data_IF_164728858440
#
_entry.id   IF_164728858440
#
_cell.length_a   1.000
_cell.length_b   1.000
_cell.length_c   1.000
_cell.angle_alpha   90.00
_cell.angle_beta   90.00
_cell.angle_gamma   90.00
#
_symmetry.space_group_name_H-M   'P 1'
#
loop_
_entity.id
_entity.type
_entity.pdbx_description
1 polymer ?
#
# COMPACT_ATOMS: atom_id res chain seq x y z
N UNK A 1 -2.39 33.50 59.00
CA UNK A 1 -3.36 32.65 57.79
C UNK A 1 -3.45 32.82 56.17
N UNK A 2 -4.18 34.47 56.42
CA UNK A 2 -4.20 35.07 54.86
C UNK A 2 -2.76 34.97 54.12
N UNK A 3 -1.81 35.17 54.68
CA UNK A 3 -0.63 35.60 53.81
C UNK A 3 0.22 34.21 53.64
N UNK A 4 0.26 33.20 54.18
CA UNK A 4 0.06 31.89 53.87
C UNK A 4 -0.58 31.41 52.45
N UNK A 5 -1.75 31.41 52.70
CA UNK A 5 -2.37 31.14 51.47
C UNK A 5 -2.00 32.07 49.81
N UNK A 6 -1.55 33.00 49.97
CA UNK A 6 -1.21 33.85 48.90
C UNK A 6 0.51 33.76 48.50
N UNK A 7 0.84 32.65 49.23
CA UNK A 7 2.34 32.53 48.79
C UNK A 7 2.03 31.16 48.03
N UNK A 8 1.56 30.36 48.57
CA UNK A 8 0.92 29.23 47.84
C UNK A 8 1.13 29.03 46.18
N UNK A 9 -0.51 29.97 46.97
CA UNK A 9 -1.52 30.52 45.31
C UNK A 9 -0.05 30.98 44.17
N UNK A 10 0.65 31.57 44.72
CA UNK A 10 1.91 31.93 43.59
C UNK A 10 2.58 31.62 43.18
N UNK A 11 3.08 30.06 44.02
CA UNK A 11 3.97 29.17 43.87
C UNK A 11 3.43 28.16 43.12
N UNK A 12 2.13 27.67 42.97
CA UNK A 12 1.51 26.76 42.33
C UNK A 12 1.01 27.51 40.81
N UNK A 13 0.77 29.14 40.29
CA UNK A 13 0.63 29.54 39.45
C UNK A 13 1.89 29.36 38.75
N UNK A 14 3.34 29.86 39.23
CA UNK A 14 4.85 29.82 38.97
C UNK A 14 5.05 28.13 38.24
N UNK A 15 4.49 27.26 39.11
CA UNK A 15 5.19 25.73 39.03
C UNK A 15 4.40 25.56 37.53
N UNK A 16 3.01 25.72 37.43
CA UNK A 16 2.27 25.41 36.12
C UNK A 16 2.76 26.18 34.76
N UNK A 17 3.19 27.99 34.99
CA UNK A 17 3.88 28.22 33.93
C UNK A 17 4.87 27.48 33.17
N UNK A 18 6.25 27.39 34.46
CA UNK A 18 7.26 26.89 33.92
C UNK A 18 7.12 24.92 33.70
N UNK A 19 6.25 24.52 34.09
CA UNK A 19 5.76 22.94 33.30
C UNK A 19 5.68 23.30 31.96
N UNK A 20 4.29 24.05 31.76
CA UNK A 20 4.23 24.45 29.90
C UNK A 20 5.52 24.97 29.61
N UNK A 21 6.85 25.68 29.80
CA UNK A 21 7.55 26.10 29.38
C UNK A 21 8.45 25.04 28.71
N UNK A 22 8.86 24.01 29.87
CA UNK A 22 9.64 23.09 29.85
C UNK A 22 8.89 21.58 29.05
N UNK A 23 8.05 21.58 28.94
CA UNK A 23 7.17 20.76 27.54
C UNK A 23 7.28 21.15 26.31
N UNK A 24 7.21 22.84 26.24
CA UNK A 24 7.01 23.11 25.30
C UNK A 24 8.86 22.92 24.17
N UNK A 25 9.71 23.62 25.20
CA UNK A 25 10.90 23.17 25.17
C UNK A 25 11.52 21.79 24.26
N UNK A 26 10.81 20.67 25.53
CA UNK A 26 10.86 19.27 24.78
C UNK A 26 10.47 19.41 23.47
N UNK A 27 9.11 19.69 23.12
CA UNK A 27 8.50 19.98 21.89
C UNK A 27 9.29 20.29 20.86
N UNK A 28 9.88 21.24 21.18
CA UNK A 28 10.51 22.31 19.84
C UNK A 28 12.43 21.25 19.84
N UNK A 29 12.87 20.56 20.49
CA UNK A 29 14.06 20.42 20.34
C UNK A 29 14.26 18.72 19.96
N UNK A 30 13.30 18.24 19.11
CA UNK A 30 13.72 17.49 18.03
C UNK A 30 14.27 18.20 16.66
N UNK A 31 15.77 18.56 16.83
CA UNK A 31 16.28 19.33 15.66
C UNK A 31 16.49 17.96 14.88
N UNK A 32 15.32 17.21 14.07
CA UNK A 32 15.80 16.23 13.09
C UNK A 32 17.01 16.70 12.39
N UNK A 33 18.18 16.20 12.16
CA UNK A 33 18.94 16.85 11.63
C UNK A 33 19.05 16.52 10.26
N UNK A 34 19.23 17.61 9.38
CA UNK A 34 19.07 17.55 7.37
C UNK A 34 20.49 16.62 7.43
N UNK A 35 19.95 15.31 7.53
CA UNK A 35 20.72 13.98 7.29
C UNK A 35 20.81 13.61 5.52
N UNK A 36 21.29 13.65 4.52
CA UNK A 36 20.74 13.15 3.59
C UNK A 36 20.93 11.86 3.32
N UNK A 37 20.24 10.67 3.51
CA UNK A 37 20.01 9.50 3.41
C UNK A 37 21.11 8.55 2.34
N UNK A 38 21.88 7.73 3.00
CA UNK A 38 22.59 7.03 1.63
C UNK A 38 21.99 6.29 0.63
N UNK A 39 22.36 7.66 -0.62
CA UNK A 39 21.07 7.30 -1.74
C UNK A 39 20.90 5.46 -2.87
N UNK A 40 20.39 4.96 -2.14
CA UNK A 40 20.03 3.61 -2.95
C UNK A 40 19.27 3.76 -4.14
N UNK A 41 19.52 3.23 -5.66
CA UNK A 41 18.38 3.83 -6.41
C UNK A 41 17.56 3.16 -6.47
N UNK A 42 16.13 3.69 -6.51
CA UNK A 42 15.21 3.38 -6.53
C UNK A 42 13.98 2.65 -7.72
N UNK A 43 15.18 2.81 -8.95
CA UNK A 43 14.54 1.77 -9.68
C UNK A 43 15.32 0.83 -10.58
N UNK A 44 15.17 0.15 -11.05
CA UNK A 44 16.07 -0.69 -12.35
C UNK A 44 16.69 0.67 -13.26
N UNK A 45 17.91 0.14 -13.39
CA UNK A 45 18.73 0.84 -14.49
C UNK A 45 17.46 0.18 -15.93
N UNK A 46 17.48 0.72 -17.12
CA UNK A 46 16.53 0.29 -18.16
C UNK A 46 17.54 -0.92 -18.85
N UNK A 47 16.54 -2.11 -17.92
CA UNK A 47 17.76 -3.76 -18.73
C UNK A 47 17.00 -4.77 -19.36
N UNK A 48 16.65 -4.93 -19.64
CA UNK A 48 15.93 -6.56 -20.61
C UNK A 48 15.22 -7.55 -19.63
N UNK A 49 14.55 -7.90 -18.46
CA UNK A 49 14.07 -8.47 -17.98
C UNK A 49 12.72 -9.14 -18.59
N UNK A 50 12.95 -10.15 -19.34
CA UNK A 50 10.88 -9.95 -19.48
C UNK A 50 10.34 -9.93 -18.68
N UNK A 51 10.12 -10.46 -17.61
CA UNK A 51 9.35 -9.85 -16.27
C UNK A 51 10.11 -9.04 -15.10
N UNK A 52 9.63 -8.37 -14.78
CA UNK A 52 9.70 -7.55 -13.27
C UNK A 52 8.42 -7.51 -12.29
N UNK A 53 8.80 -8.34 -10.94
CA UNK A 53 8.29 -8.33 -10.02
C UNK A 53 8.41 -7.08 -9.02
N UNK A 54 7.29 -6.73 -8.37
CA UNK A 54 7.19 -5.59 -7.16
C UNK A 54 7.00 -5.90 -6.44
N UNK A 55 7.22 -6.13 -5.17
CA UNK A 55 6.36 -6.44 -4.08
C UNK A 55 7.21 -5.96 -2.50
N UNK A 56 6.30 -5.63 -1.23
CA UNK A 56 6.95 -5.36 0.11
C UNK A 56 8.22 -6.06 0.21
N UNK A 57 8.72 -7.13 -0.14
CA UNK A 57 9.67 -7.60 0.82
C UNK A 57 10.68 -8.02 -0.72
N UNK A 58 11.74 -8.80 -0.81
CA UNK A 58 12.80 -9.26 -1.35
C UNK A 58 12.46 -10.18 -1.73
N UNK A 59 12.64 -10.98 -0.32
CA UNK A 59 12.69 -13.06 -0.26
C UNK A 59 11.43 -13.59 -0.98
N UNK A 60 9.94 -12.50 -0.78
CA UNK A 60 8.79 -13.32 -1.36
C UNK A 60 8.84 -13.19 -3.10
N UNK A 61 9.54 -12.01 -3.13
CA UNK A 61 10.03 -11.42 -4.80
C UNK A 61 10.90 -12.42 -5.63
N UNK A 62 11.87 -12.91 -4.69
CA UNK A 62 12.91 -14.34 -4.92
C UNK A 62 12.05 -15.41 -5.06
N UNK A 63 11.31 -15.98 -4.32
CA UNK A 63 10.66 -17.18 -3.97
C UNK A 63 9.67 -16.75 -5.46
N UNK A 64 9.06 -15.74 -5.80
CA UNK A 64 8.13 -16.79 -7.03
C UNK A 64 8.74 -16.23 -8.45
N UNK A 65 9.87 -15.65 -8.01
CA UNK A 65 10.75 -15.73 -9.81
C UNK A 65 11.36 -17.36 -9.70
N UNK A 66 11.95 -17.53 -8.84
CA UNK A 66 12.36 -19.20 -8.81
C UNK A 66 10.49 -19.92 -9.19
N UNK A 67 9.42 -19.47 -9.29
CA UNK A 67 8.08 -19.90 -9.66
C UNK A 67 8.31 -20.01 -10.75
N UNK A 68 7.95 -18.67 -11.64
CA UNK A 68 8.31 -18.02 -12.89
C UNK A 68 9.40 -19.38 -13.38
N UNK A 69 10.34 -19.08 -13.29
CA UNK A 69 10.84 -19.89 -13.66
C UNK A 69 10.58 -21.49 -14.00
N UNK A 70 9.93 -22.29 -13.57
CA UNK A 70 9.26 -23.42 -13.76
C UNK A 70 7.71 -23.23 -14.36
N UNK A 71 7.42 -22.44 -14.46
CA UNK A 71 6.29 -21.78 -14.71
C UNK A 71 6.11 -21.22 -16.32
N UNK A 72 6.92 -21.28 -16.61
CA UNK A 72 7.71 -20.51 -18.29
C UNK A 72 6.05 -20.19 -18.71
N UNK A 73 5.55 -21.87 -18.81
CA UNK A 73 3.96 -21.87 -20.34
C UNK A 73 3.09 -20.68 -19.12
N UNK A 74 2.97 -19.95 -17.97
CA UNK A 74 2.18 -19.55 -17.61
C UNK A 74 2.13 -18.16 -18.95
N UNK A 75 0.46 -17.49 -19.24
CA UNK A 75 0.56 -16.13 -20.04
C UNK A 75 0.61 -15.60 -19.04
N UNK A 76 0.29 -13.65 -19.51
CA UNK A 76 0.69 -12.99 -18.67
C UNK A 76 -0.19 -12.61 -17.37
N UNK A 77 -1.56 -12.80 -17.92
CA UNK A 77 -2.64 -12.56 -16.81
C UNK A 77 -2.79 -13.90 -15.71
N UNK A 78 -2.10 -15.23 -16.18
CA UNK A 78 -1.94 -15.93 -15.47
C UNK A 78 -0.92 -15.71 -14.47
N UNK A 79 0.15 -15.35 -15.09
CA UNK A 79 1.41 -14.88 -14.23
C UNK A 79 0.99 -13.84 -12.96
N UNK A 80 -0.05 -12.83 -13.55
CA UNK A 80 -0.12 -11.79 -12.64
C UNK A 80 -1.43 -12.42 -11.24
N UNK A 81 -2.75 -13.12 -11.75
CA UNK A 81 -3.21 -14.01 -11.12
C UNK A 81 -2.46 -14.76 -9.96
N UNK A 82 -1.59 -15.11 -10.44
CA UNK A 82 -0.28 -16.08 -9.49
C UNK A 82 0.07 -15.87 -8.53
N UNK A 83 1.20 -14.06 -8.95
CA UNK A 83 1.66 -13.57 -7.99
C UNK A 83 0.41 -13.14 -6.99
N UNK A 84 -0.87 -12.44 -7.31
CA UNK A 84 -1.81 -12.17 -6.27
C UNK A 84 -1.84 -13.21 -5.07
N UNK A 85 -2.35 -14.83 -5.69
CA UNK A 85 -2.62 -15.01 -4.97
C UNK A 85 -1.32 -15.85 -4.56
N UNK A 86 -0.56 -15.95 -5.04
CA UNK A 86 1.15 -16.19 -3.54
C UNK A 86 1.10 -14.97 -2.73
N UNK A 87 0.48 -13.75 -2.90
CA UNK A 87 0.25 -12.97 -1.53
C UNK A 87 -0.18 -13.09 -0.36
N UNK A 88 -1.21 -14.07 -0.82
CA UNK A 88 -2.11 -14.58 0.75
C UNK A 88 -0.65 -15.37 1.45
N UNK A 89 -0.06 -15.68 0.81
CA UNK A 89 1.08 -16.46 1.93
C UNK A 89 1.85 -15.41 2.26
N UNK A 90 2.18 -14.26 1.68
CA UNK A 90 3.18 -13.95 2.56
C UNK A 90 3.05 -12.90 3.50
N UNK A 91 2.08 -12.01 3.26
CA UNK A 91 1.11 -11.17 4.48
C UNK A 91 -0.61 -12.09 4.49
N UNK A 92 -0.92 -12.95 4.78
CA UNK A 92 -1.69 -13.75 5.41
C UNK A 92 -2.85 -12.81 6.46
N UNK A 93 -2.21 -11.82 7.09
CA UNK A 93 -2.56 -10.59 7.78
C UNK A 93 -3.01 -9.58 7.23
N UNK A 94 -2.76 -9.05 5.29
CA UNK A 94 -3.34 -7.94 4.62
C UNK A 94 -4.09 -8.31 3.28
N UNK A 95 -3.41 -9.51 2.90
CA UNK A 95 -3.80 -10.36 1.26
C UNK A 95 -4.87 -11.32 1.82
N UNK A 96 -5.94 -11.46 2.20
CA UNK A 96 -6.96 -12.61 2.36
C UNK A 96 -8.29 -12.62 1.20
N UNK A 97 -8.44 -13.97 1.10
CA UNK A 97 -9.37 -13.88 0.18
C UNK A 97 -10.82 -12.71 0.46
N UNK A 98 -11.07 -12.38 1.28
CA UNK A 98 -12.02 -11.04 1.52
C UNK A 98 -11.29 -10.12 1.88
N UNK A 99 -10.44 -9.73 1.16
CA UNK A 99 -9.85 -8.46 1.60
C UNK A 99 -10.29 -7.15 0.44
N UNK A 100 -10.70 -6.06 0.32
CA UNK A 100 -11.17 -5.44 -0.88
C UNK A 100 -9.85 -5.41 -1.86
N UNK A 101 -10.00 -5.98 -3.31
CA UNK A 101 -9.16 -5.41 -3.72
C UNK A 101 -8.98 -5.01 -5.08
N UNK A 102 -7.95 -3.64 -5.41
CA UNK A 102 -8.21 -2.75 -6.51
C UNK A 102 -6.84 -3.14 -7.48
N UNK A 103 -7.70 -3.05 -8.83
CA UNK A 103 -6.16 -3.06 -10.08
C UNK A 103 -6.36 -2.39 -10.71
N UNK A 104 -4.95 -1.79 -11.29
CA UNK A 104 -4.28 -0.89 -12.75
C UNK A 104 -4.20 -1.92 -13.28
N UNK A 105 -4.38 -2.27 -14.70
CA UNK A 105 -3.71 -3.17 -15.41
C UNK A 105 -3.71 -1.88 -16.87
N UNK A 106 -1.94 -2.76 -17.60
CA UNK A 106 -2.25 -1.80 -18.83
C UNK A 106 -2.07 -3.24 -19.66
N UNK A 107 -2.93 -3.26 -20.46
CA UNK A 107 -2.59 -4.36 -21.55
C UNK A 107 -2.56 -4.37 -23.27
N UNK A 108 -2.54 -5.26 -23.95
CA UNK A 108 -3.02 -4.73 -25.34
C UNK A 108 -4.41 -4.08 -25.82
N UNK A 109 -5.03 -4.16 -24.91
CA UNK A 109 -6.51 -3.74 -24.92
C UNK A 109 -6.74 -2.30 -24.43
N UNK A 110 -5.58 -1.95 -23.79
CA UNK A 110 -5.83 -0.45 -23.30
C UNK A 110 -5.63 -1.00 -21.43
N UNK A 111 -5.82 0.00 -21.26
CA UNK A 111 -5.57 0.47 -19.32
C UNK A 111 -6.78 0.04 -18.93
N UNK A 112 -7.22 -0.51 -17.51
CA UNK A 112 -8.65 -0.91 -17.09
C UNK A 112 -8.25 -1.06 -15.41
N UNK A 113 -9.04 -0.34 -15.18
CA UNK A 113 -9.25 -0.15 -13.21
C UNK A 113 -10.62 -1.26 -12.97
N UNK A 114 -10.11 -1.76 -12.11
CA UNK A 114 -10.85 -2.44 -11.34
C UNK A 114 -10.86 -2.49 -9.28
N UNK A 115 -12.19 -1.85 -8.97
CA UNK A 115 -12.22 -2.09 -7.19
C UNK A 115 -13.66 -2.95 -7.11
N UNK A 116 -12.90 -4.30 -6.80
CA UNK A 116 -13.62 -5.52 -5.50
C UNK A 116 -13.77 -5.19 -4.28
N UNK A 117 -15.00 -4.84 -4.05
CA UNK A 117 -15.62 -4.86 -2.86
C UNK A 117 -17.00 -5.05 -2.36
N UNK A 118 -16.90 -5.41 -1.16
CA UNK A 118 -18.15 -5.82 -0.32
C UNK A 118 -19.38 -5.15 -0.39
N UNK A 119 -20.63 -5.41 -1.20
CA UNK A 119 -22.00 -4.55 -1.45
C UNK A 119 -22.10 -3.91 -0.05
N UNK A 120 -22.06 -4.04 1.13
CA UNK A 120 -22.58 -4.10 1.98
C UNK A 120 -21.58 -2.93 2.82
N UNK A 121 -20.33 -2.68 2.24
CA UNK A 121 -19.00 -2.00 2.68
C UNK A 121 -19.46 -0.56 3.28
N UNK A 122 -20.56 -0.13 1.91
CA UNK A 122 -21.06 1.17 2.34
C UNK A 122 -22.25 1.71 3.08
N UNK A 123 -22.22 0.88 3.28
CA UNK A 123 -24.09 0.32 4.46
C UNK A 123 -23.68 0.05 6.08
N UNK A 124 -22.35 0.30 6.20
CA UNK A 124 -21.88 -0.22 7.57
C UNK A 124 -22.36 -0.55 8.55
N UNK A 125 -23.46 -1.94 8.16
CA UNK A 125 -23.62 -3.40 8.38
C UNK A 125 -22.46 -3.96 8.88
N UNK A 126 -22.71 -4.69 9.48
CA UNK A 126 -21.48 -5.48 10.01
C UNK A 126 -21.64 -7.23 9.64
N UNK A 127 -21.04 -7.65 8.43
CA UNK A 127 -21.04 -9.01 7.91
C UNK A 127 -20.25 -9.86 9.16
N UNK A 128 -21.17 -11.18 9.43
CA UNK A 128 -20.21 -11.79 10.32
C UNK A 128 -18.83 -12.22 9.25
N UNK A 129 -19.18 -12.31 8.23
CA UNK A 129 -18.09 -12.73 6.97
C UNK A 129 -18.01 -12.48 5.61
N UNK A 130 -17.19 -10.83 5.67
CA UNK A 130 -17.26 -10.59 4.30
C UNK A 130 -16.89 -11.28 3.09
N UNK A 131 -18.13 -11.09 1.83
CA UNK A 131 -17.45 -11.65 0.65
C UNK A 131 -15.98 -12.01 0.31
N UNK A 132 -15.61 -13.09 -0.45
CA UNK A 132 -14.44 -13.20 -1.00
C UNK A 132 -14.16 -12.40 -2.35
N UNK A 133 -14.19 -11.29 -2.02
CA UNK A 133 -13.93 -9.93 -3.30
C UNK A 133 -12.77 -10.15 -3.86
N UNK A 134 -11.51 -10.82 -3.34
CA UNK A 134 -10.20 -10.74 -3.77
C UNK A 134 -10.01 -12.03 -4.53
N UNK A 135 -11.08 -12.87 -4.18
CA UNK A 135 -10.85 -14.37 -5.50
C UNK A 135 -11.81 -14.27 -6.35
N UNK A 136 -12.69 -13.31 -6.11
CA UNK A 136 -14.09 -13.14 -7.09
C UNK A 136 -13.43 -12.07 -8.06
N UNK A 137 -12.16 -11.06 -7.99
CA UNK A 137 -11.69 -10.28 -8.89
C UNK A 137 -10.86 -10.61 -9.29
N UNK A 138 -9.95 -11.74 -8.99
CA UNK A 138 -8.87 -12.74 -9.52
C UNK A 138 -9.74 -13.40 -10.59
N UNK A 139 -10.79 -13.85 -10.59
CA UNK A 139 -11.31 -14.44 -11.63
C UNK A 139 -12.18 -14.01 -12.31
N UNK A 140 -12.43 -12.82 -12.20
CA UNK A 140 -12.85 -11.78 -13.28
C UNK A 140 -11.68 -11.49 -14.29
N UNK A 141 -10.94 -11.10 -13.80
CA UNK A 141 -9.69 -10.73 -14.66
C UNK A 141 -9.26 -12.26 -15.63
N UNK A 142 -9.27 -13.49 -15.02
CA UNK A 142 -8.62 -14.44 -15.67
C UNK A 142 -10.21 -14.56 -17.39
N UNK A 143 -11.05 -14.45 -16.56
CA UNK A 143 -12.37 -14.51 -17.69
C UNK A 143 -12.29 -13.39 -18.77
N UNK A 144 -11.99 -11.88 -18.19
CA UNK A 144 -12.26 -10.89 -19.27
C UNK A 144 -11.06 -11.09 -20.06
N UNK A 145 -9.51 -11.26 -20.00
CA UNK A 145 -8.64 -11.77 -20.58
C UNK A 145 -8.70 -13.05 -21.33
N UNK A 146 -9.85 -14.13 -21.08
CA UNK A 146 -10.22 -15.37 -21.68
C UNK A 146 -8.58 -16.61 -21.31
N UNK A 147 -8.34 -15.98 -20.11
CA UNK A 147 -7.43 -17.32 -19.90
C UNK A 147 -7.74 -18.98 -20.35
N UNK A 148 -6.64 -19.32 -20.41
CA UNK A 148 -6.67 -21.36 -20.36
C UNK A 148 -7.30 -21.49 -19.54
N UNK A 149 -6.35 -21.28 -18.31
CA UNK A 149 -6.16 -21.25 -16.66
C UNK A 149 -7.22 -20.78 -16.17
N UNK A 150 -7.50 -21.82 -15.34
CA UNK A 150 -8.73 -21.52 -14.50
C UNK A 150 -8.04 -20.63 -12.88
N UNK A 151 -8.65 -20.58 -12.17
CA UNK A 151 -8.45 -20.38 -10.58
C UNK A 151 -7.93 -21.43 -10.21
N UNK A 152 -8.41 -22.94 -10.34
CA UNK A 152 -8.51 -24.15 -9.77
C UNK A 152 -6.90 -24.43 -10.29
N UNK A 153 -6.61 -24.57 -11.58
CA UNK A 153 -5.79 -24.73 -12.22
C UNK A 153 -4.02 -23.94 -11.92
N UNK A 154 -4.37 -22.63 -11.80
CA UNK A 154 -2.96 -21.78 -10.97
C UNK A 154 -2.70 -22.14 -9.94
N UNK A 155 -3.93 -22.24 -8.84
CA UNK A 155 -3.71 -22.89 -7.37
C UNK A 155 -2.66 -24.35 -7.39
N UNK A 156 -3.18 -24.69 -8.36
CA UNK A 156 -2.95 -26.68 -8.39
C UNK A 156 -1.50 -26.09 -8.44
N UNK A 157 -1.09 -25.60 -9.57
CA UNK A 157 0.24 -25.31 -10.36
C UNK A 157 1.01 -24.45 -8.89
N UNK A 158 0.46 -23.50 -8.24
CA UNK A 158 1.11 -23.26 -6.86
C UNK A 158 1.78 -23.78 -5.88
N UNK A 159 0.68 -25.01 -5.47
CA UNK A 159 0.56 -25.95 -5.06
C UNK A 159 1.61 -27.14 -5.32
N UNK A 160 1.78 -27.20 -6.40
CA UNK A 160 2.77 -28.31 -7.10
C UNK A 160 4.35 -27.77 -7.10
N UNK A 161 4.47 -26.33 -7.34
CA UNK A 161 5.94 -25.72 -7.66
C UNK A 161 6.65 -24.67 -6.53
N UNK A 162 5.39 -24.27 -5.32
CA UNK A 162 5.83 -23.23 -4.37
C UNK A 162 6.42 -24.18 -3.28
N UNK A 163 7.93 -24.02 -2.61
CA UNK A 163 8.56 -24.64 -2.12
C UNK A 163 7.40 -24.64 -0.73
N UNK A 164 7.76 -25.94 0.26
CA UNK A 164 6.70 -26.36 1.71
C UNK A 164 7.32 -24.84 2.75
N UNK A 165 7.62 -24.32 2.89
CA UNK A 165 8.61 -23.26 3.82
C UNK A 165 8.61 -21.83 3.27
N UNK A 166 7.99 -21.14 2.91
CA UNK A 166 8.12 -19.57 3.19
C UNK A 166 8.43 -18.92 3.79
N UNK A 167 9.59 -18.32 3.94
CA UNK A 167 10.16 -17.17 4.25
C UNK A 167 8.92 -15.70 4.52
N UNK A 168 9.11 -15.64 6.14
CA UNK A 168 8.47 -14.39 6.19
C UNK A 168 9.29 -13.22 6.17
N UNK A 169 8.33 -11.92 5.77
CA UNK A 169 8.96 -10.77 5.74
C UNK A 169 9.36 -9.96 6.88
N UNK A 170 9.89 -8.63 7.40
CA UNK A 170 10.15 -7.98 7.99
C UNK A 170 9.08 -7.31 8.75
N UNK A 171 8.36 -7.12 8.04
CA UNK A 171 6.94 -6.37 8.04
C UNK A 171 5.97 -7.61 8.58
N UNK A 172 6.24 -8.94 8.33
CA UNK A 172 4.95 -9.89 8.29
C UNK A 172 5.88 -10.15 10.18
N UNK A 173 7.33 -10.40 10.02
CA UNK A 173 7.67 -11.04 11.72
C UNK A 173 6.96 -9.63 12.40
N UNK A 174 7.34 -8.08 12.11
CA UNK A 174 6.96 -6.76 13.16
C UNK A 174 5.93 -7.68 13.49
N UNK A 175 4.57 -7.04 12.65
CA UNK A 175 3.15 -7.75 12.72
C UNK A 175 3.07 -8.81 14.06
N UNK A 176 3.71 -9.82 13.56
CA UNK A 176 3.38 -11.25 14.55
C UNK A 176 3.80 -10.63 15.73
N UNK A 177 5.01 -10.25 16.10
CA UNK A 177 5.90 -9.52 17.47
C UNK A 177 4.63 -8.77 18.27
N UNK A 178 3.86 -7.54 17.58
CA UNK A 178 2.90 -7.02 17.56
C UNK A 178 1.36 -6.96 18.28
N UNK A 179 1.42 -8.66 17.74
CA UNK A 179 0.49 -9.30 17.99
C UNK A 179 0.06 -10.26 19.06
N UNK A 180 1.54 -10.39 19.44
CA UNK A 180 2.03 -11.98 20.16
C UNK A 180 0.78 -12.62 20.96
N UNK A 181 0.31 -11.72 21.91
CA UNK A 181 -0.74 -12.18 22.80
C UNK A 181 -2.34 -12.80 21.89
N UNK A 182 -2.64 -11.72 21.07
CA UNK A 182 -3.69 -12.10 20.68
C UNK A 182 -3.91 -13.84 19.47
N UNK A 183 -2.46 -13.77 18.64
CA UNK A 183 -1.93 -14.81 17.64
C UNK A 183 -1.86 -16.19 18.98
N UNK A 184 -1.52 -16.50 19.91
CA UNK A 184 -0.83 -17.52 21.12
C UNK A 184 -2.47 -17.65 21.40
N UNK A 185 -3.82 -17.08 20.95
CA UNK A 185 -4.86 -17.85 22.03
C UNK A 185 -5.61 -18.87 20.46
N UNK A 186 -5.33 -18.99 19.39
CA UNK A 186 -5.47 -19.92 18.43
C UNK A 186 -4.52 -20.78 17.99
N UNK A 187 -5.05 -22.06 18.10
CA UNK A 187 -4.06 -23.34 17.19
C UNK A 187 -3.70 -23.08 16.46
N UNK A 188 -3.87 -22.62 15.30
CA UNK A 188 -3.46 -22.73 14.07
C UNK A 188 -2.54 -21.10 14.03
N UNK A 189 -2.48 -20.68 14.52
CA UNK A 189 -2.08 -19.47 14.21
C UNK A 189 -0.62 -19.83 15.44
N UNK A 190 -0.82 -20.33 16.42
CA UNK A 190 -0.07 -21.00 17.55
C UNK A 190 1.09 -21.94 16.74
N UNK A 191 0.50 -22.65 15.68
CA UNK A 191 1.28 -23.86 14.85
C UNK A 191 2.44 -23.14 13.74
N UNK A 192 1.53 -21.93 13.13
CA UNK A 192 1.75 -21.44 11.60
C UNK A 192 2.72 -20.42 11.87
N UNK A 193 3.15 -19.39 12.84
CA UNK A 193 3.17 -18.21 13.61
C UNK A 193 4.11 -18.44 14.80
N UNK A 194 4.59 -19.53 15.27
CA UNK A 194 5.47 -19.82 16.05
C UNK A 194 6.35 -20.77 16.45
N UNK A 195 7.27 -21.16 16.91
CA UNK A 195 8.74 -21.78 17.05
C UNK A 195 8.68 -22.08 18.20
N UNK A 196 8.60 -23.39 19.44
CA UNK A 196 8.59 -23.27 20.73
C UNK A 196 8.22 -22.28 21.29
N UNK A 197 7.11 -21.47 21.39
CA UNK A 197 6.43 -20.21 22.13
C UNK A 197 7.00 -19.02 21.65
N UNK A 198 8.23 -19.12 21.02
CA UNK A 198 8.53 -17.84 20.14
C UNK A 198 8.05 -17.72 18.72
N UNK A 199 8.00 -15.92 18.62
CA UNK A 199 7.45 -15.40 17.44
C UNK A 199 8.07 -15.65 16.21
N UNK A 200 7.68 -16.12 15.43
CA UNK A 200 8.45 -16.27 13.80
C UNK A 200 9.59 -14.83 13.65
N UNK A 201 10.60 -14.79 12.88
CA UNK A 201 11.82 -13.53 13.12
C UNK A 201 12.01 -13.49 11.19
N UNK A 202 12.09 -12.40 11.26
CA UNK A 202 12.67 -12.27 9.62
C UNK A 202 13.81 -13.15 9.05
N UNK A 203 13.41 -13.75 7.65
CA UNK A 203 14.03 -14.89 7.30
C UNK A 203 13.24 -16.16 7.89
N UNK A 204 12.93 -16.34 8.36
CA UNK A 204 12.47 -17.69 8.89
C UNK A 204 11.23 -17.99 8.28
N UNK A 205 10.37 -19.20 8.59
CA UNK A 205 9.15 -19.86 7.86
C UNK A 205 8.15 -20.19 8.12
N UNK A 206 7.04 -19.59 7.58
CA UNK A 206 5.79 -20.44 7.58
C UNK A 206 5.48 -21.20 6.80
N UNK A 207 4.47 -22.37 6.66
CA UNK A 207 3.78 -23.53 5.93
C UNK A 207 3.46 -22.63 4.48
N UNK A 208 3.61 -23.25 3.60
CA UNK A 208 3.28 -23.05 1.77
C UNK A 208 1.29 -23.01 2.65
N UNK A 209 0.61 -22.23 1.80
CA UNK A 209 -0.62 -22.40 1.89
C UNK A 209 -1.35 -23.19 1.10
N UNK A 210 -2.15 -23.98 1.62
CA UNK A 210 -3.13 -25.07 0.63
C UNK A 210 -3.71 -24.63 -0.58
N UNK A 211 -3.49 -23.62 -1.62
CA UNK A 211 -4.11 -22.65 -2.33
C UNK A 211 -5.60 -23.28 -3.26
N UNK A 212 -5.30 -24.69 -3.58
CA UNK A 212 -5.99 -25.97 -4.27
C UNK A 212 -7.51 -25.89 -2.68
N UNK A 213 -7.23 -25.89 -1.58
CA UNK A 213 -8.21 -25.66 -0.62
C UNK A 213 -9.03 -24.51 -0.40
N UNK A 214 -8.40 -23.41 -0.40
CA UNK A 214 -8.78 -22.22 -0.30
C UNK A 214 -9.84 -21.82 -1.65
N UNK A 215 -9.42 -22.15 -2.69
CA UNK A 215 -10.16 -21.91 -3.92
C UNK A 215 -11.00 -22.69 -4.00
N UNK A 216 -11.27 -23.94 -3.96
CA UNK A 216 -12.06 -25.20 -3.87
C UNK A 216 -13.59 -24.53 -2.75
N UNK A 217 -13.21 -24.16 -1.55
CA UNK A 217 -14.02 -23.69 -1.01
C UNK A 217 -14.67 -22.21 -1.58
N UNK A 218 -13.95 -21.22 -2.03
CA UNK A 218 -14.54 -19.96 -3.07
C UNK A 218 -15.52 -20.43 -3.58
N UNK A 219 -14.98 -21.44 -4.70
CA UNK A 219 -15.79 -21.81 -5.77
C UNK A 219 -17.16 -22.59 -4.94
N UNK A 220 -17.22 -23.36 -3.79
CA UNK A 220 -18.17 -23.97 -3.11
C UNK A 220 -19.63 -22.70 -2.68
N UNK A 221 -19.06 -21.43 -2.37
CA UNK A 221 -19.78 -20.59 -2.29
C UNK A 221 -19.81 -19.00 -2.90
N UNK A 222 -19.59 -19.42 -4.95
CA UNK A 222 -19.21 -18.24 -5.29
C UNK A 222 -20.53 -17.89 -5.75
N UNK A 223 -21.70 -18.90 -5.84
CA UNK A 223 -22.80 -17.56 -6.76
C UNK A 223 -23.36 -16.61 -5.34
N UNK A 224 -23.42 -17.01 -4.42
CA UNK A 224 -23.52 -16.10 -3.13
C UNK A 224 -22.59 -15.24 -3.12
N UNK A 225 -21.10 -15.01 -3.35
CA UNK A 225 -20.20 -14.46 -3.36
C UNK A 225 -20.36 -13.41 -4.45
N UNK A 226 -20.98 -13.53 -5.73
CA UNK A 226 -21.00 -13.04 -6.88
C UNK A 226 -22.45 -11.82 -6.54
N UNK A 227 -23.16 -12.03 -5.64
CA UNK A 227 -24.47 -11.13 -5.64
C UNK A 227 -23.87 -10.16 -3.84
N UNK A 228 -22.94 -10.42 -3.43
CA UNK A 228 -21.96 -9.46 -2.43
C UNK A 228 -21.26 -9.01 -2.85
N UNK A 229 -20.41 -8.91 -4.41
CA UNK A 229 -19.45 -8.27 -4.69
C UNK A 229 -19.96 -6.86 -5.80
N UNK A 230 -19.73 -5.71 -4.97
CA UNK A 230 -19.49 -4.89 -6.37
C UNK A 230 -18.13 -4.43 -6.83
N UNK A 231 -18.64 -3.90 -8.13
CA UNK A 231 -17.16 -4.24 -8.77
C UNK A 231 -17.07 -2.20 -9.25
N UNK A 232 -16.02 -1.65 -8.83
CA UNK A 232 -16.02 -0.43 -9.41
C UNK A 232 -14.94 -0.42 -10.65
N UNK A 233 -15.65 0.70 -11.61
CA UNK A 233 -14.49 1.15 -12.62
C UNK A 233 -14.21 2.95 -12.50
N UNK A 234 -14.76 3.27 -11.69
CA UNK A 234 -14.55 4.56 -11.47
C UNK A 234 -13.65 5.46 -11.48
N UNK A 235 -13.38 6.45 -12.22
CA UNK A 235 -11.77 7.13 -12.72
C UNK A 235 -12.43 8.25 -12.54
N UNK A 236 -11.55 9.54 -11.97
CA UNK A 236 -12.05 10.73 -12.16
C UNK A 236 -10.92 11.69 -12.70
N UNK A 237 -11.32 12.66 -13.71
CA UNK A 237 -10.36 13.30 -14.71
C UNK A 237 -9.91 14.17 -14.08
N UNK A 238 -9.11 14.64 -13.93
CA UNK A 238 -7.92 15.66 -13.51
C UNK A 238 -7.43 16.48 -14.22
N UNK A 239 -7.74 18.02 -14.14
CA UNK A 239 -7.55 19.00 -14.68
C UNK A 239 -6.50 19.64 -14.16
N UNK A 240 -4.80 19.22 -14.86
CA UNK A 240 -3.89 20.11 -14.90
C UNK A 240 -3.17 21.35 -15.37
N UNK A 241 -2.87 22.53 -15.33
CA UNK A 241 -2.56 23.40 -16.53
C UNK A 241 -1.50 23.10 -17.23
N UNK A 242 -1.18 22.36 -17.11
CA UNK A 242 0.27 21.31 -17.87
C UNK A 242 0.28 20.29 -18.47
N UNK A 243 -1.18 19.81 -19.21
CA UNK A 243 -1.51 18.94 -19.74
C UNK A 243 -2.38 19.66 -21.21
N UNK A 244 -1.65 18.70 -22.45
CA UNK A 244 -1.87 19.26 -23.50
C UNK A 244 -3.46 18.44 -23.86
N UNK A 245 -4.27 19.63 -23.90
CA UNK A 245 -6.24 19.30 -23.98
C UNK A 245 -6.13 18.18 -25.07
N UNK A 246 -7.12 16.96 -24.72
CA UNK A 246 -7.32 16.15 -26.02
C UNK A 246 -5.90 15.01 -26.31
N UNK A 247 -4.38 15.43 -25.86
CA UNK A 247 -3.53 14.37 -26.31
C UNK A 247 -3.02 13.68 -24.69
N UNK A 248 -3.35 14.41 -23.90
CA UNK A 248 -3.34 13.73 -22.28
C UNK A 248 -3.98 13.75 -21.65
N UNK A 249 -4.78 13.08 -20.65
CA UNK A 249 -5.56 12.73 -19.94
C UNK A 249 -4.72 12.03 -18.45
N UNK A 250 -5.34 12.50 -17.34
CA UNK A 250 -4.94 11.75 -15.98
C UNK A 250 -6.06 11.35 -15.45
N UNK A 251 -6.14 10.50 -14.92
CA UNK A 251 -7.43 9.87 -14.03
C UNK A 251 -6.87 9.20 -13.18
N UNK A 252 -8.19 9.32 -12.41
CA UNK A 252 -7.57 8.70 -10.53
C UNK A 252 -9.23 8.25 -10.29
N UNK A 253 -8.95 7.18 -9.47
CA UNK A 253 -10.17 6.43 -9.29
C UNK A 253 -10.56 6.85 -7.32
N UNK A 254 -10.02 8.10 -6.94
CA UNK A 254 -10.50 8.87 -6.45
C UNK A 254 -10.37 10.85 -6.45
N UNK A 255 -11.37 10.99 -6.27
CA UNK A 255 -11.30 12.17 -6.54
C UNK A 255 -10.87 13.53 -6.19
N UNK A 256 -8.96 13.60 -6.82
CA UNK A 256 -7.85 14.59 -5.98
C UNK A 256 -8.43 16.22 -6.06
N UNK A 257 -9.34 16.06 -6.91
CA UNK A 257 -9.44 17.84 -7.09
C UNK A 257 -9.88 18.34 -6.12
N UNK A 258 -10.96 17.92 -5.29
CA UNK A 258 -11.26 18.31 -3.69
C UNK A 258 -10.61 18.85 -2.80
N UNK A 259 -8.77 18.49 -2.89
CA UNK A 259 -7.82 18.98 -2.46
C UNK A 259 -7.28 20.01 -2.42
N UNK A 260 -7.73 21.04 -4.05
CA UNK A 260 -7.52 22.48 -4.36
C UNK A 260 -8.84 23.24 -3.52
N UNK A 261 -9.68 22.51 -3.03
CA UNK A 261 -10.50 23.29 -2.07
C UNK A 261 -10.76 22.97 -0.56
N UNK A 262 -9.46 22.65 -0.40
CA UNK A 262 -9.32 22.31 1.22
C UNK A 262 -10.26 21.35 2.00
N UNK A 263 -10.83 20.41 1.06
CA UNK A 263 -11.30 18.89 1.47
C UNK A 263 -10.65 18.23 1.75
N UNK A 264 -9.73 17.35 2.99
CA UNK A 264 -9.07 16.57 3.08
C UNK A 264 -9.56 15.57 3.84
N UNK A 265 -9.17 14.08 3.81
CA UNK A 265 -9.89 12.68 4.34
C UNK A 265 -8.81 12.29 4.80
N UNK A 266 -8.36 12.78 6.28
CA UNK A 266 -7.22 12.76 7.35
C UNK A 266 -7.94 11.87 8.52
N UNK A 267 -7.54 10.23 8.07
CA UNK A 267 -7.75 8.97 8.63
C UNK A 267 -7.13 9.34 9.62
N UNK A 268 -7.62 8.34 11.12
CA UNK A 268 -7.54 8.25 12.73
C UNK A 268 -6.20 7.70 12.64
N UNK A 269 -5.42 6.30 11.49
CA UNK A 269 -4.54 5.77 11.80
C UNK A 269 -3.79 5.82 10.26
N UNK A 270 -2.57 5.32 10.40
CA UNK A 270 -1.26 5.77 8.94
C UNK A 270 -1.50 4.81 8.10
N UNK A 271 -3.04 3.99 7.92
CA UNK A 271 -3.36 3.03 6.87
C UNK A 271 -2.37 1.96 6.53
N UNK A 272 -1.77 1.61 7.45
CA UNK A 272 -1.01 0.47 7.55
C UNK A 272 -1.21 -0.93 6.68
N UNK A 273 -2.47 -0.67 6.18
CA UNK A 273 -3.57 -2.10 6.21
C UNK A 273 -3.77 -2.30 4.52
N UNK A 274 -3.06 -1.73 3.41
CA UNK A 274 -2.92 -1.69 2.21
C UNK A 274 -1.95 -2.58 1.81
N UNK A 275 -1.94 -3.50 1.20
CA UNK A 275 -0.59 -3.84 0.60
C UNK A 275 -0.57 -4.20 -1.23
N UNK A 276 0.25 -3.38 -1.82
CA UNK A 276 0.53 -2.66 -3.23
C UNK A 276 1.66 -3.93 -3.29
N UNK A 277 1.73 -4.40 -4.30
CA UNK A 277 2.25 -5.35 -5.25
C UNK A 277 1.81 -5.18 -7.30
N UNK A 278 3.09 -5.56 -7.95
CA UNK A 278 2.92 -4.78 -8.92
C UNK A 278 4.10 -6.29 -9.62
N UNK A 279 3.19 -5.97 -11.27
CA UNK A 279 4.44 -7.17 -12.35
C UNK A 279 4.52 -6.10 -13.55
N UNK A 280 5.81 -6.45 -14.05
CA UNK A 280 5.79 -5.42 -15.43
C UNK A 280 6.27 -6.54 -16.40
N UNK A 281 5.97 -6.56 -17.88
CA UNK A 281 6.45 -7.02 -18.48
C UNK A 281 7.53 -6.06 -19.81
N UNK A 282 8.72 -6.97 -20.01
CA UNK A 282 9.13 -6.18 -21.30
C UNK A 282 8.68 -5.14 -22.20
N UNK A 283 7.05 -5.56 -22.80
CA UNK A 283 6.52 -4.78 -23.94
C UNK A 283 5.68 -3.68 -23.08
N UNK A 284 5.79 -3.13 -21.95
CA UNK A 284 5.28 -1.90 -21.46
C UNK A 284 3.66 -2.26 -20.88
N UNK A 285 3.28 -3.45 -20.97
CA UNK A 285 2.17 -4.12 -20.37
C UNK A 285 2.69 -4.47 -18.51
N UNK A 286 1.70 -3.90 -17.70
CA UNK A 286 1.46 -4.25 -16.15
C UNK A 286 0.57 -4.26 -15.44
N UNK A 287 0.65 -4.62 -14.42
CA UNK A 287 -0.41 -5.43 -13.39
C UNK A 287 -0.24 -4.29 -11.83
N UNK A 288 -0.63 -3.73 -11.29
CA UNK A 288 -0.65 -3.24 -9.87
C UNK A 288 -2.03 -3.70 -9.29
N UNK A 289 -1.65 -4.21 -8.16
CA UNK A 289 -2.52 -4.89 -7.50
C UNK A 289 -2.48 -4.13 -5.90
N UNK A 290 -3.69 -4.22 -4.94
CA UNK A 290 -3.43 -3.55 -4.01
C UNK A 290 -4.79 -4.26 -3.07
N UNK A 291 -4.73 -4.82 -2.38
CA UNK A 291 -5.49 -6.05 -1.26
C UNK A 291 -5.58 -4.36 -0.11
N UNK A 292 -6.51 -4.06 0.28
CA UNK A 292 -7.33 -3.31 1.64
C UNK A 292 -7.74 -4.08 2.66
N UNK A 293 -7.83 -3.62 3.44
CA UNK A 293 -8.27 -4.10 4.93
C UNK A 293 -8.80 -2.89 6.13
N UNK A 294 -9.88 -3.38 6.98
CA UNK A 294 -9.83 -2.21 7.86
C UNK A 294 -9.40 -3.19 9.62
N UNK A 295 -10.11 -4.20 9.54
CA UNK A 295 -9.53 -4.77 11.18
C UNK A 295 -9.67 -6.34 10.64
N UNK A 296 -8.79 -6.41 11.74
CA UNK A 296 -8.13 -8.57 11.59
C UNK A 296 -9.11 -9.04 12.53
N UNK A 297 -9.75 -9.96 12.55
CA UNK A 297 -9.79 -10.70 13.15
C UNK A 297 -9.36 -11.74 13.30
N UNK A 298 -8.58 -11.84 14.51
CA UNK A 298 -7.32 -12.93 15.34
C UNK A 298 -8.18 -14.18 15.50
N UNK A 299 -8.77 -15.01 14.45
CA UNK A 299 -9.42 -16.04 13.86
C UNK A 299 -8.84 -16.47 12.28
N UNK A 300 -8.39 -17.90 12.14
CA UNK A 300 -8.14 -18.30 11.78
C UNK A 300 -9.19 -18.91 10.14
N UNK A 301 -9.43 -17.75 8.85
CA UNK A 301 -9.91 -18.00 7.74
C UNK A 301 -9.96 -19.61 7.27
N UNK A 302 -11.06 -20.63 7.26
CA UNK A 302 -10.78 -22.00 6.09
C UNK A 302 -10.00 -22.15 6.94
N UNK A 303 -9.94 -22.74 8.53
CA UNK A 303 -8.54 -23.67 9.08
C UNK A 303 -7.55 -23.51 8.13
N UNK A 304 -7.17 -22.27 8.15
CA UNK A 304 -5.89 -21.81 7.43
C UNK A 304 -4.54 -21.19 8.46
N UNK A 305 -3.94 -20.21 7.77
CA UNK A 305 -2.94 -19.62 8.65
C UNK A 305 -3.60 -18.24 8.38
N UNK A 306 -4.64 -18.09 7.39
CA UNK A 306 -4.78 -16.64 6.77
C UNK A 306 -5.92 -15.96 7.63
N UNK A 307 -6.07 -15.03 8.21
CA UNK A 307 -6.77 -13.83 9.01
C UNK A 307 -8.38 -14.03 8.27
N UNK A 308 -8.84 -13.65 9.72
CA UNK A 308 -10.62 -12.77 8.90
C UNK A 308 -10.25 -11.47 9.35
N UNK A 309 -10.75 -10.83 7.70
CA UNK A 309 -10.50 -9.87 7.91
C UNK A 309 -11.82 -8.99 7.14
N UNK A 310 -11.57 -7.81 7.81
CA UNK A 310 -12.63 -6.87 7.61
C UNK A 310 -12.52 -5.79 5.85
N UNK A 311 -13.10 -5.21 5.28
CA UNK A 311 -12.44 -4.53 4.08
C UNK A 311 -12.53 -2.91 4.27
N UNK A 312 -11.59 -2.19 3.78
CA UNK A 312 -11.38 -0.77 4.03
C UNK A 312 -12.67 0.04 3.25
N UNK A 313 -13.28 0.98 3.80
CA UNK A 313 -14.00 1.79 3.06
C UNK A 313 -13.12 2.49 2.44
N UNK A 314 -12.48 2.85 2.60
CA UNK A 314 -11.65 4.04 1.46
C UNK A 314 -10.79 3.61 0.72
N UNK A 315 -10.55 3.70 -0.73
CA UNK A 315 -10.10 3.29 -1.53
C UNK A 315 -8.47 3.86 -1.39
N UNK A 316 -7.98 3.32 -2.01
CA UNK A 316 -5.74 3.67 -2.24
C UNK A 316 -5.69 4.18 -3.07
N UNK A 317 -5.90 5.57 -3.09
CA UNK A 317 -5.12 6.78 -4.37
C UNK A 317 -4.61 5.93 -5.53
N UNK A 318 -5.00 5.77 -6.41
CA UNK A 318 -4.39 4.74 -7.76
C UNK A 318 -4.60 6.06 -9.48
N UNK A 319 -4.18 6.19 -9.88
CA UNK A 319 -4.08 7.43 -10.98
C UNK A 319 -3.38 6.80 -11.95
N UNK A 320 -3.63 7.16 -13.41
CA UNK A 320 -2.97 6.62 -14.42
C UNK A 320 -3.00 8.11 -15.30
N UNK A 321 -1.82 8.70 -15.87
CA UNK A 321 -1.66 9.14 -17.12
C UNK A 321 -1.58 8.42 -18.57
N UNK A 322 -2.29 8.29 -19.71
CA UNK A 322 -2.44 8.08 -20.89
C UNK A 322 -1.57 9.26 -21.58
N UNK A 323 -0.48 9.01 -22.25
CA UNK A 323 0.30 9.50 -23.34
C UNK A 323 0.72 9.21 -24.69
N UNK A 324 1.08 10.32 -25.12
CA UNK A 324 1.86 9.30 -26.77
C UNK A 324 3.57 8.98 -26.60
N UNK A 325 3.83 8.63 -24.95
CA UNK A 325 4.98 8.00 -24.54
C UNK A 325 4.16 6.69 -23.82
N UNK A 326 3.38 6.48 -23.76
CA UNK A 326 2.53 5.39 -23.25
C UNK A 326 2.00 6.13 -21.74
N UNK A 327 1.84 4.40 -21.26
CA UNK A 327 1.04 4.91 -19.66
C UNK A 327 2.00 5.38 -18.52
N UNK A 328 1.76 6.15 -17.53
CA UNK A 328 1.93 6.27 -16.60
C UNK A 328 1.28 5.70 -15.28
N UNK A 329 1.61 5.40 -13.67
CA UNK A 329 0.66 5.56 -13.28
C UNK A 329 1.09 5.33 -12.13
N UNK A 330 0.48 6.06 -10.92
CA UNK A 330 0.84 6.50 -9.36
C UNK A 330 0.30 5.87 -8.99
N UNK A 331 0.74 5.60 -7.37
CA UNK A 331 -0.07 4.68 -6.39
C UNK A 331 0.67 5.36 -5.09
N UNK A 332 -0.64 6.13 -4.08
CA UNK A 332 -0.29 6.28 -2.78
C UNK A 332 -0.74 5.78 -1.51
N UNK A 333 0.07 4.89 -1.13
CA UNK A 333 -0.90 3.89 -0.06
C UNK A 333 -0.84 3.91 1.27
N UNK A 334 -0.16 4.84 1.99
CA UNK A 334 0.41 5.02 3.19
C UNK A 334 0.26 6.60 3.84
N UNK A 335 -0.05 6.57 5.12
CA UNK A 335 -0.35 7.61 5.65
C UNK A 335 -1.95 8.16 5.83
N UNK A 336 -2.30 9.03 6.75
CA UNK A 336 -3.68 9.56 7.25
C UNK A 336 -4.20 10.39 5.78
N UNK A 337 -3.54 10.61 5.05
CA UNK A 337 -3.98 10.86 3.74
C UNK A 337 -3.72 10.71 2.21
N UNK A 338 -3.48 9.23 1.62
CA UNK A 338 -3.02 8.85 0.89
C UNK A 338 -3.15 10.47 -0.35
N UNK A 339 -4.59 10.82 -0.51
CA UNK A 339 -4.40 11.19 -1.48
C UNK A 339 -4.23 12.78 -1.83
N UNK A 340 -3.66 13.31 -0.27
CA UNK A 340 -3.00 14.80 -0.54
C UNK A 340 -1.81 14.72 -0.87
N UNK A 341 -1.19 13.70 -0.27
CA UNK A 341 0.26 13.00 -0.82
C UNK A 341 0.37 12.95 -2.24
N UNK A 342 -0.59 12.42 -3.03
CA UNK A 342 -0.83 12.26 -4.53
C UNK A 342 -0.87 13.34 -5.32
N UNK A 343 -2.21 14.31 -4.67
CA UNK A 343 -2.29 15.66 -5.07
C UNK A 343 -0.84 16.57 -5.15
N UNK A 344 0.11 16.57 -4.27
CA UNK A 344 0.84 17.65 -3.99
C UNK A 344 2.07 17.19 -4.97
N UNK A 345 2.24 15.98 -5.22
CA UNK A 345 3.12 15.39 -6.20
C UNK A 345 3.13 15.62 -7.84
N UNK A 346 1.33 15.67 -8.09
CA UNK A 346 1.26 16.62 -9.07
C UNK A 346 1.14 17.74 -9.22
N UNK A 347 1.17 18.56 -8.06
CA UNK A 347 1.14 20.24 -8.31
C UNK A 347 2.87 20.27 -8.10
N UNK A 348 3.50 19.64 -7.83
CA UNK A 348 5.08 19.53 -8.22
C UNK A 348 5.34 18.82 -9.77
N UNK A 349 4.51 18.75 -10.80
CA UNK A 349 4.67 18.07 -11.90
C UNK A 349 5.15 17.07 -12.44
N UNK A 350 4.97 15.59 -10.97
CA UNK A 350 5.84 15.00 -11.61
C UNK A 350 5.17 13.31 -12.53
N UNK A 351 3.65 14.21 -13.39
CA UNK A 351 3.08 13.55 -14.15
C UNK A 351 3.74 14.10 -15.94
N UNK A 352 4.81 15.12 -16.06
CA UNK A 352 5.20 16.10 -16.63
C UNK A 352 6.49 14.49 -17.24
N UNK A 353 7.11 13.96 -16.22
CA UNK A 353 8.30 13.39 -16.33
C UNK A 353 8.39 12.10 -16.48
N UNK A 354 9.00 11.74 -17.49
CA UNK A 354 9.16 10.05 -17.94
C UNK A 354 10.56 9.39 -17.38
N UNK A 355 11.61 10.42 -16.81
CA UNK A 355 13.00 9.91 -16.72
C UNK A 355 12.91 9.58 -15.39
N UNK A 356 13.67 8.27 -15.40
CA UNK A 356 13.95 7.48 -13.73
C UNK A 356 14.92 8.72 -12.90
N UNK A 357 15.18 9.35 -13.02
CA UNK A 357 16.15 9.98 -11.96
C UNK A 357 15.12 11.20 -11.67
N UNK A 358 14.66 11.91 -12.18
CA UNK A 358 13.43 12.93 -12.02
C UNK A 358 12.70 12.01 -11.05
N UNK A 359 11.87 11.12 -11.14
CA UNK A 359 10.97 10.33 -10.69
C UNK A 359 11.37 9.97 -9.74
N UNK A 360 12.57 9.08 -9.33
CA UNK A 360 13.09 9.22 -7.89
C UNK A 360 13.18 10.43 -7.36
N UNK A 361 13.59 11.32 -7.72
CA UNK A 361 13.57 13.03 -7.50
C UNK A 361 12.34 13.29 -6.44
N UNK A 362 11.53 12.92 -7.17
CA UNK A 362 9.80 13.57 -6.89
C UNK A 362 9.53 12.22 -5.88
N UNK A 363 9.62 11.25 -6.25
CA UNK A 363 9.43 10.33 -5.01
C UNK A 363 9.95 10.56 -3.43
N UNK A 364 11.90 11.07 -3.89
CA UNK A 364 12.29 11.13 -2.52
C UNK A 364 11.86 12.76 -1.57
N UNK A 365 11.28 13.28 -3.02
CA UNK A 365 11.09 14.77 -1.92
C UNK A 365 10.22 14.84 -1.12
N UNK A 366 10.05 15.82 -0.41
CA UNK A 366 10.04 15.66 1.52
C UNK A 366 8.08 15.84 1.26
N UNK A 367 7.25 15.05 2.03
CA UNK A 367 6.16 15.07 2.23
C UNK A 367 5.12 16.16 3.10
N UNK A 368 4.03 16.39 2.95
CA UNK A 368 3.63 17.34 4.04
C UNK A 368 2.23 16.82 3.88
N UNK A 369 1.46 16.81 5.25
CA UNK A 369 0.19 16.79 4.83
C UNK A 369 -0.68 18.14 5.75
N UNK A 370 -1.69 18.67 5.29
CA UNK A 370 -2.05 20.23 5.89
C UNK A 370 -3.23 19.63 6.61
N UNK A 371 -3.44 19.71 7.66
CA UNK A 371 -4.56 19.51 8.40
C UNK A 371 -5.16 20.62 9.07
N UNK A 372 -6.67 20.64 8.92
CA UNK A 372 -7.41 21.98 9.22
C UNK A 372 -8.38 21.38 10.31
N UNK A 373 -8.39 22.97 11.35
CA UNK A 373 -9.10 22.71 12.51
C UNK A 373 -8.33 22.62 13.72
N UNK A 374 -7.48 23.02 14.01
CA UNK A 374 -6.45 24.11 13.70
C UNK A 374 -5.48 24.23 12.06
N UNK A 375 -5.70 25.31 11.35
CA UNK A 375 -4.28 24.82 10.36
C UNK A 375 -3.18 24.59 10.39
N UNK A 376 -2.26 23.50 10.69
CA UNK A 376 -1.03 22.94 10.69
C UNK A 376 -0.31 22.34 9.68
N UNK A 377 0.64 22.03 9.60
CA UNK A 377 1.54 20.91 8.04
C UNK A 377 2.53 20.10 9.52
N UNK A 378 1.50 19.06 8.19
CA UNK A 378 2.91 17.78 9.01
C UNK A 378 3.67 17.74 8.06
N UNK A 379 5.30 18.07 8.03
CA UNK A 379 6.43 18.09 7.10
C UNK A 379 7.63 16.87 7.60
N UNK A 380 8.14 16.37 6.20
CA UNK A 380 8.85 15.59 6.40
C UNK A 380 10.37 16.14 6.91
N UNK A 381 10.74 16.47 7.78
CA UNK A 381 12.05 17.89 7.43
C UNK A 381 13.17 16.95 7.36
N UNK A 382 13.59 15.82 7.97
CA UNK A 382 14.56 14.97 7.43
C UNK A 382 15.04 14.73 5.84
N UNK A 383 14.03 15.04 5.09
CA UNK A 383 14.55 15.27 4.02
C UNK A 383 13.88 16.64 3.27
N UNK A 384 13.72 17.41 3.76
CA UNK A 384 13.66 18.81 3.50
C UNK A 384 14.65 19.81 2.97
N UNK A 385 14.31 20.83 3.08
CA UNK A 385 15.47 22.02 3.20
C UNK A 385 14.69 23.06 4.00
N UNK A 386 15.95 24.29 4.31
CA UNK A 386 15.41 25.32 4.82
C UNK A 386 14.20 25.99 3.87
N UNK A 387 14.58 26.34 2.73
CA UNK A 387 13.64 26.98 1.85
C UNK A 387 12.51 26.55 1.56
N UNK A 388 12.54 25.03 1.88
CA UNK A 388 11.09 24.53 1.35
C UNK A 388 9.83 24.47 2.46
N UNK A 389 10.75 25.04 3.86
CA UNK A 389 10.07 25.57 5.06
C UNK A 389 9.79 26.72 5.23
N UNK A 390 10.71 27.45 4.61
CA UNK A 390 10.21 29.20 4.68
C UNK A 390 8.73 29.33 4.09
N UNK A 391 8.51 28.41 2.74
CA UNK A 391 7.13 28.90 2.45
C UNK A 391 6.10 28.60 3.13
N UNK A 392 6.45 27.50 4.65
CA UNK A 392 5.12 27.46 5.21
C UNK A 392 5.20 28.55 6.65
N UNK A 393 6.29 28.90 6.68
CA UNK A 393 6.82 29.95 7.76
C UNK A 393 6.23 31.08 7.65
N UNK A 394 6.28 31.81 6.17
CA UNK A 394 5.69 32.67 5.66
C UNK A 394 4.55 32.73 5.62
N UNK A 395 3.46 31.66 5.79
CA UNK A 395 2.26 32.05 5.70
C UNK A 395 1.83 31.78 7.33
N UNK A 396 2.80 32.19 8.01
CA UNK A 396 2.35 32.07 9.56
C UNK A 396 1.57 30.40 10.20
N UNK A 397 1.78 29.23 9.69
CA UNK A 397 1.19 27.95 9.44
C UNK A 397 2.36 27.51 10.53
N UNK A 398 1.38 26.55 11.52
CA UNK A 398 2.31 25.61 12.69
C UNK A 398 3.24 24.61 11.99
N UNK A 399 3.96 24.21 11.99
CA UNK A 399 5.17 23.16 11.33
C UNK A 399 5.20 22.13 12.43
N UNK A 400 4.94 21.09 12.46
CA UNK A 400 5.47 19.66 13.45
C UNK A 400 6.18 18.91 12.20
N UNK A 401 7.06 18.35 13.10
CA UNK A 401 7.67 17.33 11.89
C UNK A 401 7.90 16.38 12.08
N UNK A 402 7.77 15.58 11.25
CA UNK A 402 7.71 14.10 11.20
C UNK A 402 8.77 13.27 10.12
N UNK A 403 9.51 12.22 10.78
CA UNK A 403 10.27 11.20 10.51
C UNK A 403 9.37 10.92 8.88
N UNK A 404 8.77 10.35 8.84
CA UNK A 404 8.15 9.78 7.54
C UNK A 404 6.67 10.23 7.15
N UNK A 405 6.09 10.15 6.22
CA UNK A 405 4.96 10.44 5.86
C UNK A 405 4.64 9.91 4.70
N UNK A 406 3.59 8.92 4.81
CA UNK A 406 2.89 8.04 3.37
C UNK A 406 4.09 7.48 3.03
N UNK A 407 3.82 6.60 1.58
CA UNK A 407 4.62 5.65 0.50
C UNK A 407 4.08 5.94 -0.81
N UNK A 408 4.97 6.62 -1.93
CA UNK A 408 3.85 6.36 -3.26
C UNK A 408 5.10 5.58 -4.07
N UNK A 409 4.39 4.93 -4.94
CA UNK A 409 5.40 3.81 -5.98
C UNK A 409 4.81 4.47 -7.26
N UNK A 410 5.56 4.82 -8.47
CA UNK A 410 5.27 5.27 -9.64
C UNK A 410 5.71 4.35 -10.87
N UNK A 411 5.15 4.26 -11.91
CA UNK A 411 5.15 3.23 -13.14
C UNK A 411 5.37 4.17 -14.29
N UNK A 412 6.44 4.03 -14.72
CA UNK A 412 6.53 5.17 -16.25
C UNK A 412 7.02 4.08 -17.72
N UNK A 413 6.43 4.29 -19.06
CA UNK A 413 6.98 3.56 -19.74
C UNK A 413 8.17 3.29 -19.97
N UNK A 414 9.27 4.37 -19.98
CA UNK A 414 10.54 4.61 -19.71
C UNK A 414 11.33 3.85 -18.38
N UNK A 415 11.28 3.84 -17.40
CA UNK A 415 11.66 3.91 -16.24
C UNK A 415 10.99 2.59 -15.74
N UNK A 416 10.30 2.28 -15.66
CA UNK A 416 9.08 0.83 -15.35
C UNK A 416 9.00 1.32 -13.91
N UNK A 417 8.58 0.81 -12.70
CA UNK A 417 8.83 1.02 -11.16
C UNK A 417 9.80 1.95 -11.01
N UNK A 418 8.81 2.99 -10.22
CA UNK A 418 10.15 3.83 -9.23
C UNK A 418 9.43 3.45 -8.12
N UNK A 419 10.50 3.16 -6.84
CA UNK A 419 9.55 2.58 -5.58
C UNK A 419 10.14 3.61 -4.33
N UNK A 420 9.36 4.07 -3.31
CA UNK A 420 9.79 4.92 -2.10
C UNK A 420 11.02 4.05 -1.52
N UNK A 421 11.95 4.63 -1.03
CA UNK A 421 12.74 4.37 -0.29
C UNK A 421 12.50 4.72 1.26
N UNK A 422 11.49 5.02 1.28
CA UNK A 422 10.74 5.50 2.90
C UNK A 422 9.84 4.07 3.06
N UNK A 423 9.74 3.15 2.09
CA UNK A 423 9.25 1.74 1.97
C UNK A 423 10.61 0.82 1.93
N UNK A 424 10.15 -0.42 2.71
CA UNK A 424 10.88 -1.33 2.21
C UNK A 424 10.72 -2.54 0.97
N UNK A 425 9.82 -1.65 0.14
CA UNK A 425 9.72 -2.72 -0.93
C UNK A 425 11.02 -2.72 -2.08
N UNK A 426 10.70 -4.02 -2.93
CA UNK A 426 12.22 -4.45 -3.54
C UNK A 426 11.43 -4.67 -4.95
N UNK A 427 12.18 -4.53 -6.26
CA UNK A 427 11.96 -4.57 -7.30
C UNK A 427 13.19 -5.84 -7.90
N UNK A 428 12.49 -6.65 -8.71
CA UNK A 428 13.19 -7.96 -9.22
C UNK A 428 13.87 -7.39 -10.38
N UNK A 429 15.67 -6.70 -10.09
CA UNK A 429 15.85 -6.21 -11.01
C UNK A 429 17.44 -7.21 -11.58
N UNK A 430 17.25 -7.16 -12.66
CA UNK A 430 18.63 -8.36 -12.88
C UNK A 430 19.75 -7.49 -12.85
N UNK A 431 20.83 -8.03 -12.22
CA UNK A 431 21.90 -7.62 -11.88
C UNK A 431 22.91 -7.86 -13.03
#
# INVERSE_FOLDING_TARGET
>A
MKDSIKSTLKFLVLATLVSCSSMVEKLTEEVVPLKPSVQKKSYCSVDDSPVTLLGRDKTGVDVFNNFLAKASYLNKTEKMVAWSLFQMNMRPDLATPSARFQVLTNTKSGVQYWDFKDSALDMDLPKSSPPMTFLYGLETILKTYSSRHSLRTISNMLDTHLPLKIPISADFAEFIDQNKAKLLEDKVFLKSFFKAAEQLRYGESIPKLAFTKIINNYYRFKNRISVEVTTSNQMYSIDLPSLKKGEEEVLCNVDIQKYSQSKYEISEDNRERHHPYAIKYKDGQFFLGVTSISNRNFRPMMNSFLMETTQDKTSVPLCYKNSTAGISAYLSFRGRDPGQYLYNMFQYNIHQSTDPMDLDQFIRYPRHLILLSPLRVLYESSRGTEEDLDKFVEQNIPIYHSQKLGEVWVYSPKSGFVIDDRGKAHLSCIK
#
